data_IF_558316378687
#
_entry.id   IF_558316378687
#
_cell.length_a   1.000
_cell.length_b   1.000
_cell.length_c   1.000
_cell.angle_alpha   90.00
_cell.angle_beta   90.00
_cell.angle_gamma   90.00
#
_symmetry.space_group_name_H-M   'P 1'
#
loop_
_entity.id
_entity.type
_entity.pdbx_description
1 polymer ?
#
# COMPACT_ATOMS: atom_id res chain seq x y z
N UNK A 1 10.41 9.74 -9.00
CA UNK A 1 10.33 9.04 -7.83
C UNK A 1 10.84 7.44 -8.13
N UNK A 2 11.97 6.71 -7.19
CA UNK A 2 12.42 5.09 -7.14
C UNK A 2 10.96 4.65 -6.78
N UNK A 3 10.33 3.78 -7.35
CA UNK A 3 9.07 3.29 -6.77
C UNK A 3 9.74 1.53 -7.32
N UNK A 4 9.52 1.15 -6.50
CA UNK A 4 9.74 -0.53 -6.53
C UNK A 4 8.57 -1.33 -7.09
N UNK A 5 7.60 -0.98 -5.95
CA UNK A 5 6.37 -1.52 -6.34
C UNK A 5 4.98 -0.45 -5.81
N UNK A 6 4.05 -0.87 -6.47
CA UNK A 6 2.59 -0.29 -5.64
C UNK A 6 1.57 -1.37 -5.93
N UNK A 7 1.24 -1.42 -4.39
CA UNK A 7 -0.10 -2.28 -4.20
C UNK A 7 -1.36 -1.63 -3.66
N UNK A 8 -2.03 -2.21 -4.51
CA UNK A 8 -3.58 -1.67 -4.65
C UNK A 8 -4.19 -2.28 -3.58
N UNK A 9 -5.03 -1.76 -2.64
CA UNK A 9 -5.94 -2.87 -1.74
C UNK A 9 -7.17 -2.18 -1.60
N UNK A 10 -8.33 -3.27 -1.11
CA UNK A 10 -9.64 -2.26 -0.57
C UNK A 10 -9.32 -2.62 0.73
N UNK A 11 -9.92 -1.06 1.65
CA UNK A 11 -9.69 -1.36 2.69
C UNK A 11 -11.15 -1.72 3.48
N UNK A 12 -11.76 -1.75 5.11
CA UNK A 12 -12.79 -2.26 5.39
C UNK A 12 -14.12 -1.47 5.29
N UNK A 13 -13.92 -0.42 4.30
CA UNK A 13 -14.79 0.68 4.49
C UNK A 13 -15.16 0.34 3.15
N UNK A 14 -14.64 -0.56 2.16
CA UNK A 14 -14.90 -0.94 0.90
C UNK A 14 -14.47 -0.03 -0.15
N UNK A 15 -13.38 0.93 0.39
CA UNK A 15 -12.59 2.02 -0.54
C UNK A 15 -11.71 1.19 -1.16
N UNK A 16 -10.89 1.70 -2.43
CA UNK A 16 -9.73 1.44 -3.22
C UNK A 16 -8.98 2.18 -2.75
N UNK A 17 -7.62 1.46 -2.09
CA UNK A 17 -6.65 2.85 -1.28
C UNK A 17 -5.50 2.15 -2.53
N UNK A 18 -4.13 2.93 -2.46
CA UNK A 18 -3.18 2.08 -2.90
C UNK A 18 -1.53 3.11 -1.93
N UNK A 19 -0.74 1.23 -1.69
CA UNK A 19 0.72 2.00 -0.86
C UNK A 19 1.65 2.24 -2.14
N UNK A 20 2.42 2.93 -1.57
CA UNK A 20 3.55 2.95 -2.58
C UNK A 20 4.85 2.59 -2.04
N UNK A 21 5.85 1.26 -2.17
CA UNK A 21 7.35 1.09 -1.83
C UNK A 21 7.64 2.11 -0.85
N UNK A 22 8.01 3.41 -1.98
CA UNK A 22 8.96 4.15 -1.79
C UNK A 22 8.38 5.24 -0.36
N UNK A 23 7.19 5.76 -0.95
CA UNK A 23 6.32 6.48 0.41
C UNK A 23 5.78 6.36 1.02
N UNK A 24 5.28 5.02 1.74
CA UNK A 24 4.48 4.51 2.59
C UNK A 24 5.94 3.39 3.40
N UNK A 25 6.94 3.24 2.78
CA UNK A 25 7.83 2.34 3.74
C UNK A 25 9.49 3.33 2.99
N UNK A 26 10.10 3.38 2.64
CA UNK A 26 11.71 3.77 1.97
C UNK A 26 11.59 5.08 2.84
N UNK A 27 10.36 6.00 2.74
CA UNK A 27 10.57 7.31 3.12
C UNK A 27 10.74 7.68 3.98
N UNK A 28 9.85 6.42 4.94
CA UNK A 28 9.70 6.41 6.65
C UNK A 28 10.90 5.40 7.15
N UNK A 29 11.51 4.79 6.64
CA UNK A 29 12.82 3.98 7.16
C UNK A 29 12.28 2.41 7.36
N UNK A 30 11.28 2.31 7.10
CA UNK A 30 9.96 0.74 7.37
C UNK A 30 10.75 0.40 6.32
N UNK A 31 11.29 -0.01 6.64
CA UNK A 31 11.86 -1.56 5.63
C UNK A 31 13.51 -2.21 6.09
N UNK A 32 13.62 -3.55 6.11
CA UNK A 32 14.53 -3.79 6.68
C UNK A 32 15.01 -4.90 5.58
N UNK A 33 16.81 -4.74 4.80
CA UNK A 33 17.47 -5.04 3.91
C UNK A 33 18.06 -6.31 4.65
N UNK A 34 18.23 -7.56 4.24
CA UNK A 34 19.11 -8.93 4.37
C UNK A 34 19.40 -9.65 3.52
N UNK A 35 21.01 -10.11 3.41
CA UNK A 35 21.70 -10.23 2.18
C UNK A 35 21.40 -11.81 2.27
N UNK A 36 21.18 -12.67 0.99
CA UNK A 36 20.71 -13.97 0.77
C UNK A 36 21.49 -14.36 0.29
N UNK A 37 21.65 -15.58 -0.28
CA UNK A 37 22.47 -16.05 -1.91
C UNK A 37 22.27 -15.32 -2.95
N UNK A 38 23.37 -14.93 -3.54
CA UNK A 38 23.53 -14.38 -5.27
C UNK A 38 22.58 -12.78 -5.24
N UNK A 39 22.20 -12.13 -3.80
CA UNK A 39 21.25 -11.07 -3.98
C UNK A 39 20.58 -10.85 -2.97
N UNK A 40 19.64 -9.97 -2.34
CA UNK A 40 18.97 -9.53 -1.12
C UNK A 40 17.62 -9.68 -1.11
N UNK A 41 17.01 -9.77 0.16
CA UNK A 41 15.87 -9.53 0.25
C UNK A 41 15.31 -8.40 1.07
N UNK A 42 14.64 -7.18 0.81
CA UNK A 42 14.10 -6.30 1.41
C UNK A 42 12.24 -6.35 1.82
N UNK A 43 12.03 -6.41 2.74
CA UNK A 43 10.76 -6.72 3.59
C UNK A 43 10.62 -4.86 4.06
N UNK A 44 9.42 -4.82 3.47
CA UNK A 44 8.58 -3.43 3.21
C UNK A 44 7.60 -3.49 4.03
N UNK A 45 7.32 -2.67 5.63
CA UNK A 45 6.17 -2.65 6.69
C UNK A 45 5.83 -1.04 6.00
N UNK A 46 4.13 -1.36 5.21
CA UNK A 46 3.32 -0.25 4.22
C UNK A 46 2.71 -0.47 5.40
N UNK A 47 2.23 1.04 5.32
CA UNK A 47 0.77 1.18 6.08
C UNK A 47 1.29 2.54 7.23
N UNK A 48 -0.10 3.02 8.31
CA UNK A 48 0.23 3.84 8.81
C UNK A 48 1.26 3.28 10.36
N UNK A 49 2.76 2.95 10.07
CA UNK A 49 3.50 2.16 11.29
C UNK A 49 4.09 3.74 11.28
N UNK A 50 2.79 5.19 11.39
CA UNK A 50 3.41 5.82 12.32
C UNK A 50 3.65 5.61 13.46
N UNK A 51 4.88 6.21 14.40
CA UNK A 51 5.17 6.31 15.72
C UNK A 51 3.54 6.20 16.36
N UNK A 52 3.25 5.37 16.83
CA UNK A 52 2.29 5.84 17.58
C UNK A 52 2.10 6.71 18.51
N UNK A 53 1.86 7.99 18.25
CA UNK A 53 1.76 9.34 19.22
C UNK A 53 0.65 8.55 20.66
N UNK A 54 1.78 8.72 21.24
CA UNK A 54 0.97 8.08 22.68
C UNK A 54 0.14 9.64 23.03
N UNK A 55 -0.98 9.79 23.08
CA UNK A 55 -1.59 11.08 23.09
C UNK A 55 -2.97 10.35 23.90
N UNK A 56 -3.39 9.77 24.91
CA UNK A 56 -3.96 9.16 25.25
C UNK A 56 -5.37 10.34 26.11
N UNK A 57 -6.26 9.86 25.58
CA UNK A 57 -7.86 11.07 25.88
C UNK A 57 -8.12 10.93 27.13
N UNK A 58 -7.75 9.83 27.55
CA UNK A 58 -7.56 9.71 29.52
C UNK A 58 -6.71 9.23 29.92
N UNK A 59 -6.25 9.38 31.14
CA UNK A 59 -4.97 8.57 31.92
C UNK A 59 -5.90 8.32 33.36
N UNK A 60 -4.98 7.09 33.94
CA UNK A 60 -5.98 7.08 34.78
C UNK A 60 -5.04 8.23 35.81
N UNK A 61 -5.41 8.48 36.67
CA UNK A 61 -4.61 9.51 37.85
C UNK A 61 -3.91 9.07 38.35
N UNK A 62 -3.62 7.40 38.84
CA UNK A 62 -2.27 6.98 39.77
C UNK A 62 -1.26 7.28 38.35
N UNK A 63 -1.23 7.12 37.12
CA UNK A 63 -0.18 6.91 36.40
C UNK A 63 -0.04 8.34 35.91
N UNK A 64 -0.72 9.11 36.00
CA UNK A 64 -0.34 10.38 35.57
C UNK A 64 0.32 11.19 36.48
N UNK A 65 0.11 11.21 37.65
CA UNK A 65 1.04 11.37 39.26
C UNK A 65 2.51 10.97 38.78
N UNK A 66 2.72 9.87 38.61
CA UNK A 66 4.13 8.94 38.09
C UNK A 66 4.55 9.27 37.45
N UNK A 67 3.69 9.59 35.66
CA UNK A 67 4.58 10.39 34.88
C UNK A 67 4.83 11.58 34.64
N UNK A 68 3.94 12.61 35.81
CA UNK A 68 4.21 13.86 35.92
C UNK A 68 5.36 14.25 37.24
N UNK A 69 6.08 13.27 38.51
CA UNK A 69 6.60 13.15 38.78
C UNK A 69 7.99 12.90 38.07
N UNK A 70 8.22 12.02 36.90
CA UNK A 70 9.17 11.49 36.08
C UNK A 70 9.70 12.17 35.38
N UNK A 71 8.48 13.70 34.78
CA UNK A 71 8.62 14.53 34.03
C UNK A 71 9.54 15.44 34.16
N UNK A 72 10.73 16.42 33.39
CA UNK A 72 11.30 17.29 33.35
C UNK A 72 10.06 18.35 33.90
N UNK A 73 10.92 19.86 33.84
CA UNK A 73 9.87 20.85 34.49
C UNK A 73 9.15 21.39 33.17
N UNK A 74 9.79 21.04 31.76
CA UNK A 74 8.90 21.53 30.58
C UNK A 74 7.69 20.25 30.82
N UNK A 75 7.89 19.32 30.21
CA UNK A 75 7.15 17.86 30.24
C UNK A 75 5.91 18.22 31.28
N UNK A 76 6.63 18.59 32.75
CA UNK A 76 5.43 18.57 33.50
C UNK A 76 4.54 20.14 33.59
N UNK A 77 5.61 21.11 32.86
CA UNK A 77 4.48 22.34 33.19
C UNK A 77 3.26 21.70 30.91
N UNK A 78 3.77 20.83 30.19
CA UNK A 78 2.85 20.84 28.91
C UNK A 78 1.88 19.64 29.54
N UNK A 79 1.95 18.57 30.73
CA UNK A 79 1.09 17.46 31.11
C UNK A 79 0.03 18.34 31.74
N UNK A 80 0.34 19.29 33.04
CA UNK A 80 -0.74 20.28 33.24
C UNK A 80 -1.63 20.99 32.29
N UNK A 81 -0.75 21.68 31.66
CA UNK A 81 -1.40 22.13 30.37
C UNK A 81 -2.36 21.86 29.69
N UNK A 82 -2.10 20.17 29.19
CA UNK A 82 -2.96 19.46 27.76
C UNK A 82 -3.76 18.92 28.99
N UNK A 83 -4.08 18.17 30.48
CA UNK A 83 -5.01 17.18 30.84
C UNK A 83 -5.58 18.47 32.11
N UNK A 84 -6.85 17.95 32.69
CA UNK A 84 -6.91 18.10 33.76
C UNK A 84 -7.56 16.93 34.99
N UNK A 85 -7.92 16.99 36.38
CA UNK A 85 -8.32 16.34 36.66
C UNK A 85 -9.98 16.64 37.00
N UNK A 86 -10.61 14.69 37.12
CA UNK A 86 -12.12 14.29 37.09
C UNK A 86 -12.28 13.97 38.16
N UNK A 87 -12.47 14.78 39.16
CA UNK A 87 -13.80 14.15 40.15
C UNK A 87 -14.96 14.13 39.95
N UNK A 88 -15.68 12.77 40.07
CA UNK A 88 -17.23 12.75 39.63
C UNK A 88 -18.01 13.01 40.11
N UNK A 89 -17.58 12.79 41.81
CA UNK A 89 -18.71 13.60 42.48
C UNK A 89 -19.19 14.76 42.53
N UNK A 90 -18.21 15.73 42.23
CA UNK A 90 -18.43 17.12 41.88
C UNK A 90 -18.81 17.50 40.62
N UNK A 91 -18.78 16.60 39.60
CA UNK A 91 -19.61 16.83 38.42
C UNK A 91 -20.90 17.22 38.43
N UNK A 92 -21.57 18.16 37.61
CA UNK A 92 -22.71 18.44 37.42
C UNK A 92 -24.08 17.47 36.52
N UNK A 93 -25.01 17.27 36.71
CA UNK A 93 -25.62 16.00 35.73
C UNK A 93 -25.25 15.92 34.95
N UNK A 94 -25.65 17.09 33.94
CA UNK A 94 -25.13 17.61 32.68
C UNK A 94 -23.70 17.21 32.21
N UNK A 95 -22.66 17.61 32.67
CA UNK A 95 -21.52 17.09 32.76
C UNK A 95 -20.76 15.74 33.03
N UNK A 96 -21.83 14.96 33.85
CA UNK A 96 -21.32 13.36 34.06
C UNK A 96 -22.05 12.54 32.89
N UNK A 97 -22.96 13.13 32.24
CA UNK A 97 -23.67 12.83 31.00
C UNK A 97 -22.68 12.92 29.57
N UNK A 98 -22.42 14.12 29.58
CA UNK A 98 -21.56 14.37 28.47
C UNK A 98 -20.28 13.20 28.62
N UNK A 99 -19.49 13.32 29.45
CA UNK A 99 -18.31 12.48 29.86
C UNK A 99 -18.24 11.25 29.84
N UNK A 100 -19.24 10.37 30.45
CA UNK A 100 -19.93 9.26 30.68
C UNK A 100 -20.26 8.54 29.07
N UNK A 101 -20.49 9.80 28.12
CA UNK A 101 -21.10 9.16 26.51
C UNK A 101 -19.64 9.03 25.82
N UNK A 102 -18.53 10.00 26.47
CA UNK A 102 -17.44 10.45 25.61
C UNK A 102 -16.27 9.34 26.35
N UNK A 103 -16.00 8.89 27.41
CA UNK A 103 -15.18 8.18 27.96
C UNK A 103 -15.81 7.13 29.14
N UNK A 104 -16.64 6.28 28.29
CA UNK A 104 -17.47 5.31 29.42
C UNK A 104 -16.55 4.03 30.10
N UNK A 105 -15.15 3.97 29.66
CA UNK A 105 -14.74 3.01 30.53
C UNK A 105 -13.69 3.60 31.93
N UNK A 106 -14.00 5.55 31.96
CA UNK A 106 -13.24 6.12 32.83
C UNK A 106 -14.67 6.61 33.85
N UNK A 107 -15.95 6.04 33.50
CA UNK A 107 -16.62 6.81 34.94
C UNK A 107 -16.29 5.75 36.32
N UNK A 108 -16.25 6.59 37.55
CA UNK A 108 -16.46 5.75 38.56
C UNK A 108 -14.75 5.73 38.65
N UNK A 109 -14.19 5.96 37.96
CA UNK A 109 -12.09 6.15 38.12
C UNK A 109 -12.04 7.76 38.27
N UNK A 110 -11.04 7.53 38.94
CA UNK A 110 -10.33 8.77 39.20
C UNK A 110 -9.34 8.84 37.48
N UNK A 111 -9.11 9.92 37.35
CA UNK A 111 -8.58 10.00 35.76
C UNK A 111 -8.40 11.89 35.39
N UNK A 112 -7.70 11.49 34.83
CA UNK A 112 -7.09 12.85 33.90
C UNK A 112 -7.53 13.04 32.37
N UNK A 113 -8.54 13.83 31.87
CA UNK A 113 -8.90 13.94 30.88
C UNK A 113 -7.87 15.34 29.71
N UNK A 114 -7.15 14.71 28.47
CA UNK A 114 -7.08 15.64 27.67
C UNK A 114 -7.88 16.77 27.01
N UNK A 115 -8.00 18.22 27.57
CA UNK A 115 -8.43 19.46 27.21
C UNK A 115 -9.33 19.37 25.95
N UNK A 116 -8.66 19.04 25.02
CA UNK A 116 -8.70 18.82 23.79
C UNK A 116 -8.30 17.81 22.77
N UNK A 117 -8.97 17.12 22.43
CA UNK A 117 -8.35 15.78 21.41
C UNK A 117 -7.91 16.14 20.00
N UNK A 118 -8.41 17.36 19.66
CA UNK A 118 -7.91 17.85 18.22
C UNK A 118 -6.43 18.43 18.78
N UNK A 119 -5.40 18.06 19.06
CA UNK A 119 -4.26 18.57 19.25
C UNK A 119 -3.71 18.90 18.22
N UNK A 120 -3.17 20.17 17.19
CA UNK A 120 -2.07 20.08 16.37
C UNK A 120 -0.52 18.85 16.27
N UNK A 121 -0.30 18.77 14.79
CA UNK A 121 0.40 17.79 15.04
C UNK A 121 1.92 18.11 15.94
N UNK A 122 2.17 19.44 15.59
CA UNK A 122 3.76 19.39 17.07
C UNK A 122 3.21 19.19 18.38
N UNK A 123 2.17 19.65 18.48
CA UNK A 123 1.50 19.46 20.17
C UNK A 123 1.18 17.87 20.59
N UNK A 124 0.81 17.18 19.41
CA UNK A 124 0.57 15.53 19.47
C UNK A 124 2.04 15.74 19.48
N UNK A 125 3.38 15.53 18.71
CA UNK A 125 4.62 15.24 19.04
C UNK A 125 5.29 15.56 20.13
N UNK A 126 5.38 16.51 20.65
CA UNK A 126 5.46 17.64 21.88
C UNK A 126 5.00 16.45 23.03
N UNK A 127 3.49 16.30 23.18
CA UNK A 127 3.35 15.24 23.85
C UNK A 127 3.64 13.82 23.78
N UNK A 128 3.38 13.16 22.98
CA UNK A 128 3.97 11.45 22.82
C UNK A 128 5.48 11.76 23.26
N UNK A 129 5.88 12.70 23.06
CA UNK A 129 7.85 13.09 23.27
C UNK A 129 8.02 12.99 24.93
N UNK A 130 7.28 14.03 25.77
CA UNK A 130 7.37 14.06 27.14
C UNK A 130 6.75 12.93 27.43
N UNK A 131 5.47 12.15 27.08
CA UNK A 131 5.50 10.88 28.37
C UNK A 131 6.01 9.74 28.11
N UNK A 132 6.98 9.76 26.42
CA UNK A 132 7.98 8.37 26.47
C UNK A 132 9.08 8.36 27.20
N UNK A 133 9.53 9.76 27.32
CA UNK A 133 10.39 10.25 28.11
C UNK A 133 10.19 10.10 29.89
N UNK A 134 9.12 10.42 30.35
CA UNK A 134 8.45 10.30 31.36
C UNK A 134 8.31 8.34 31.62
N UNK A 135 8.66 7.68 30.79
CA UNK A 135 8.46 6.21 30.91
C UNK A 135 7.57 5.28 30.43
N UNK A 136 6.23 6.42 29.76
CA UNK A 136 5.15 5.82 29.13
C UNK A 136 5.09 4.93 28.08
N UNK A 137 4.90 3.72 28.40
CA UNK A 137 4.70 2.51 27.99
C UNK A 137 3.62 2.16 26.59
N UNK A 138 3.57 1.23 25.52
CA UNK A 138 2.52 1.06 24.67
C UNK A 138 1.54 0.16 25.57
N UNK A 139 1.97 -0.87 26.18
CA UNK A 139 0.89 -1.54 27.47
C UNK A 139 0.15 -0.27 28.26
N UNK A 140 0.93 0.56 28.85
CA UNK A 140 0.26 1.49 29.21
C UNK A 140 -1.05 2.29 28.74
N UNK A 141 -0.62 2.85 27.32
CA UNK A 141 -1.17 3.30 26.64
C UNK A 141 -2.36 2.64 26.05
N UNK A 142 -2.23 1.63 26.21
CA UNK A 142 -3.82 0.57 25.25
C UNK A 142 -4.48 0.40 26.61
N UNK A 143 -4.18 0.33 27.95
CA UNK A 143 -4.79 0.57 29.17
C UNK A 143 -5.77 1.50 29.00
N UNK A 144 -5.06 2.82 29.15
CA UNK A 144 -5.33 4.09 29.38
C UNK A 144 -6.85 3.89 28.10
N UNK A 145 -6.78 3.52 26.92
CA UNK A 145 -7.48 3.62 25.92
C UNK A 145 -8.34 3.09 26.09
N UNK A 146 -8.87 1.63 27.08
CA UNK A 146 -9.70 1.26 27.53
C UNK A 146 -10.67 1.94 28.42
N UNK A 147 -9.63 2.99 29.02
CA UNK A 147 -10.44 3.87 29.91
C UNK A 147 -11.56 4.84 28.85
N UNK A 148 -11.04 4.74 27.79
CA UNK A 148 -11.36 6.36 26.90
C UNK A 148 -12.64 5.53 26.28
N UNK A 149 -13.08 3.76 26.22
CA UNK A 149 -14.19 3.75 25.28
C UNK A 149 -13.46 3.58 23.99
N UNK A 150 -12.00 3.57 23.89
CA UNK A 150 -11.68 3.02 22.64
C UNK A 150 -11.48 1.96 22.73
N UNK A 151 -11.32 1.50 21.70
CA UNK A 151 -10.78 -0.05 21.23
C UNK A 151 -8.90 0.30 20.70
N UNK A 152 -8.75 -1.03 21.88
CA UNK A 152 -7.22 -1.06 21.42
C UNK A 152 -6.75 -1.84 20.40
N UNK A 153 -7.58 -2.03 19.28
CA UNK A 153 -7.36 -2.72 17.69
C UNK A 153 -6.95 -1.74 17.23
N UNK A 154 -5.83 -1.95 16.24
CA UNK A 154 -5.49 -0.89 15.21
C UNK A 154 -6.19 -1.43 13.97
N UNK A 155 -7.06 -0.18 13.74
CA UNK A 155 -7.61 0.06 13.01
C UNK A 155 -7.31 0.49 11.43
N UNK A 156 -5.72 0.96 11.32
CA UNK A 156 -5.34 1.46 10.55
C UNK A 156 -4.79 -0.16 9.09
N UNK A 157 -4.84 -0.07 8.03
CA UNK A 157 -4.24 -1.33 6.81
C UNK A 157 -3.11 -1.27 7.18
N UNK A 158 -2.63 -2.30 7.23
CA UNK A 158 -0.61 -2.27 7.46
C UNK A 158 -0.72 -3.81 6.71
N UNK A 159 0.21 -3.64 5.85
CA UNK A 159 1.07 -5.15 5.47
C UNK A 159 2.43 -5.02 5.37
N UNK A 160 3.12 -6.71 5.61
CA UNK A 160 4.59 -6.69 5.05
C UNK A 160 4.59 -6.98 4.06
N UNK A 161 5.50 -6.77 3.12
CA UNK A 161 5.39 -7.21 1.94
C UNK A 161 7.67 -7.46 1.44
N UNK A 162 7.69 -8.87 1.27
CA UNK A 162 9.52 -8.90 1.22
C UNK A 162 9.52 -9.29 -0.47
N UNK A 163 10.15 -8.10 -1.36
CA UNK A 163 10.70 -8.84 -2.55
C UNK A 163 12.47 -9.02 -2.62
N UNK A 164 12.25 -9.70 -2.92
CA UNK A 164 13.71 -10.37 -3.68
C UNK A 164 14.04 -10.17 -4.70
N UNK A 165 15.54 -9.17 -4.79
CA UNK A 165 15.78 -9.91 -6.05
C UNK A 165 17.63 -10.18 -5.86
N UNK A 166 17.58 -11.17 -6.71
CA UNK A 166 18.75 -12.15 -7.17
C UNK A 166 19.00 -11.85 -8.35
N UNK A 167 20.28 -12.36 -8.74
CA UNK A 167 21.30 -12.50 -9.84
C UNK A 167 21.33 -13.81 -10.04
N UNK A 168 20.77 -14.39 -11.30
CA UNK A 168 20.95 -15.58 -12.10
C UNK A 168 21.70 -15.67 -13.33
N UNK A 169 22.69 -16.00 -13.12
CA UNK A 169 23.88 -15.77 -14.40
C UNK A 169 23.87 -13.95 -14.63
N UNK A 170 23.47 -13.88 -15.69
CA UNK A 170 23.19 -12.42 -16.41
C UNK A 170 22.21 -12.02 -15.97
N UNK A 171 21.34 -12.43 -16.11
CA UNK A 171 19.91 -12.22 -15.35
C UNK A 171 19.78 -11.21 -13.68
N UNK A 172 18.38 -10.75 -13.55
CA UNK A 172 18.03 -10.07 -12.81
C UNK A 172 16.90 -10.60 -12.31
N UNK A 173 16.42 -11.73 -11.14
CA UNK A 173 15.46 -11.77 -10.97
C UNK A 173 14.51 -11.04 -9.85
N UNK A 174 13.50 -10.66 -9.98
CA UNK A 174 12.37 -10.03 -9.08
C UNK A 174 11.50 -10.98 -8.59
N UNK A 175 10.94 -10.98 -7.22
CA UNK A 175 10.43 -12.06 -6.61
C UNK A 175 9.55 -11.70 -5.42
N UNK A 176 8.25 -11.60 -5.47
CA UNK A 176 7.44 -11.20 -4.16
C UNK A 176 6.60 -12.37 -4.50
N UNK A 177 6.90 -13.45 -2.94
CA UNK A 177 6.61 -14.79 -2.65
C UNK A 177 4.47 -14.26 -1.93
N UNK A 178 3.46 -14.13 -2.34
CA UNK A 178 2.22 -13.63 -2.33
C UNK A 178 1.92 -14.11 -0.79
N UNK A 179 2.76 -15.34 -0.18
CA UNK A 179 2.50 -16.49 1.00
C UNK A 179 2.96 -15.81 2.04
N UNK A 180 4.25 -15.06 1.66
CA UNK A 180 4.86 -14.24 3.10
C UNK A 180 4.10 -13.05 3.35
N UNK A 181 3.21 -12.61 2.52
CA UNK A 181 2.66 -11.45 2.75
C UNK A 181 1.71 -11.34 4.34
N UNK A 182 2.31 -10.40 5.38
CA UNK A 182 1.56 -10.22 6.63
C UNK A 182 0.66 -9.23 6.43
N UNK A 183 -0.77 -9.45 6.60
CA UNK A 183 -1.85 -8.37 7.12
C UNK A 183 -3.00 -8.79 7.25
N UNK A 184 -3.89 -8.05 8.37
CA UNK A 184 -4.93 -8.30 8.87
C UNK A 184 -5.83 -7.98 7.87
N UNK A 185 -6.71 -9.32 7.16
CA UNK A 185 -8.02 -9.44 6.52
C UNK A 185 -9.26 -8.57 6.95
N UNK A 186 -9.15 -8.12 7.90
CA UNK A 186 -10.32 -7.90 8.78
C UNK A 186 -10.41 -6.13 8.31
N UNK A 187 -9.15 -5.42 7.53
CA UNK A 187 -8.75 -4.21 8.11
C UNK A 187 -8.59 -3.82 6.03
N UNK A 188 -7.86 -4.83 5.58
CA UNK A 188 -7.18 -4.72 4.24
C UNK A 188 -7.82 -6.11 3.16
N UNK A 189 -7.76 -5.94 2.12
CA UNK A 189 -7.71 -7.40 0.87
C UNK A 189 -6.80 -6.42 0.11
N UNK A 190 -5.39 -7.07 -0.17
CA UNK A 190 -4.60 -6.39 -1.63
C UNK A 190 -5.34 -7.23 -2.27
N UNK A 191 -5.40 -6.51 -3.59
CA UNK A 191 -5.80 -6.51 -5.04
C UNK A 191 -4.97 -6.80 -5.65
N UNK A 192 -4.36 -5.80 -6.19
CA UNK A 192 -3.07 -5.74 -7.54
C UNK A 192 -1.38 -5.31 -6.69
N UNK A 193 -0.83 -5.71 -6.97
CA UNK A 193 0.76 -5.19 -7.35
C UNK A 193 1.33 -4.99 -8.05
N UNK A 194 1.83 -3.64 -8.58
CA UNK A 194 2.72 -3.26 -9.49
C UNK A 194 4.08 -3.37 -9.49
N UNK A 195 4.72 -4.38 -10.02
CA UNK A 195 6.54 -4.52 -9.72
C UNK A 195 7.35 -4.30 -10.90
N UNK A 196 8.14 -3.19 -10.13
CA UNK A 196 9.15 -2.51 -10.88
C UNK A 196 8.64 -1.28 -11.64
N UNK A 197 7.96 -0.92 -11.18
CA UNK A 197 6.79 0.41 -12.41
C UNK A 197 7.96 1.21 -13.17
N UNK A 198 9.32 1.60 -12.27
CA UNK A 198 10.02 2.70 -12.62
C UNK A 198 11.04 1.79 -13.23
N UNK A 199 11.27 1.06 -13.07
CA UNK A 199 12.48 0.15 -14.02
C UNK A 199 12.99 0.12 -15.36
N UNK A 200 14.46 0.54 -15.59
CA UNK A 200 14.52 1.17 -17.07
C UNK A 200 13.80 2.32 -17.74
N UNK A 201 12.92 2.98 -16.73
CA UNK A 201 12.40 3.74 -17.58
C UNK A 201 13.32 4.94 -17.79
N UNK A 202 12.67 5.19 -19.64
CA UNK A 202 13.39 6.51 -20.09
C UNK A 202 13.56 7.66 -19.85
N UNK A 203 14.56 8.14 -19.72
CA UNK A 203 14.77 9.66 -19.90
C UNK A 203 14.10 10.68 -20.82
N UNK A 204 13.76 11.80 -20.15
CA UNK A 204 12.89 12.69 -21.03
C UNK A 204 14.14 13.16 -22.57
N UNK A 205 13.99 12.96 -23.88
CA UNK A 205 15.00 13.38 -24.43
C UNK A 205 15.93 11.99 -25.46
N UNK A 206 15.41 10.55 -24.16
CA UNK A 206 15.77 9.67 -24.99
C UNK A 206 14.54 8.78 -26.18
N UNK A 207 15.06 8.51 -27.15
CA UNK A 207 14.30 7.64 -28.30
C UNK A 207 14.81 5.99 -27.83
N UNK A 208 13.74 5.72 -28.42
CA UNK A 208 13.74 4.20 -28.10
C UNK A 208 11.92 3.42 -28.19
N UNK A 209 11.63 2.05 -28.06
CA UNK A 209 10.34 1.71 -27.98
C UNK A 209 10.15 0.20 -26.53
N UNK A 210 9.31 -0.04 -26.48
CA UNK A 210 8.85 -0.94 -25.85
C UNK A 210 8.73 -2.50 -26.94
N UNK A 211 9.00 -3.45 -26.69
CA UNK A 211 8.43 -4.69 -27.19
C UNK A 211 7.61 -5.24 -26.35
N UNK A 212 6.06 -5.26 -26.65
CA UNK A 212 4.79 -6.15 -26.26
C UNK A 212 4.37 -7.24 -26.82
N UNK A 213 3.91 -8.22 -26.06
CA UNK A 213 3.30 -9.30 -26.57
C UNK A 213 1.63 -9.33 -27.31
N UNK A 214 1.77 -8.48 -27.90
CA UNK A 214 0.26 -7.51 -28.70
C UNK A 214 0.24 -8.70 -29.87
N UNK A 215 -0.22 -9.76 -30.28
CA UNK A 215 -0.09 -10.54 -31.10
C UNK A 215 1.08 -11.60 -31.69
N UNK A 216 1.80 -11.22 -32.74
CA UNK A 216 3.04 -11.67 -32.83
C UNK A 216 4.23 -10.94 -31.86
N UNK A 217 3.79 -10.06 -31.60
CA UNK A 217 4.54 -8.93 -30.62
C UNK A 217 4.41 -7.30 -31.40
N UNK A 218 4.57 -6.12 -31.02
CA UNK A 218 4.46 -5.03 -31.40
C UNK A 218 5.05 -4.09 -30.92
N UNK A 219 5.81 -3.11 -31.82
CA UNK A 219 6.92 -2.37 -30.84
C UNK A 219 5.93 -1.03 -30.57
N UNK A 220 6.54 -0.41 -29.66
CA UNK A 220 5.79 1.48 -29.06
C UNK A 220 6.41 2.25 -29.03
N UNK A 221 6.76 2.92 -29.66
CA UNK A 221 7.66 4.13 -29.74
C UNK A 221 7.17 4.91 -28.41
N UNK A 222 8.32 5.32 -27.44
CA UNK A 222 7.97 6.45 -26.78
C UNK A 222 8.23 7.92 -27.08
N UNK A 223 7.86 8.60 -26.63
CA UNK A 223 8.02 9.80 -26.87
C UNK A 223 8.13 10.32 -28.46
N UNK A 224 7.26 9.89 -28.64
CA UNK A 224 7.00 10.10 -30.26
C UNK A 224 6.03 11.32 -31.02
N UNK A 225 6.46 12.17 -29.94
CA UNK A 225 5.58 13.64 -30.15
C UNK A 225 4.23 13.79 -30.40
N UNK A 226 3.80 12.64 -29.95
CA UNK A 226 2.05 13.00 -29.75
C UNK A 226 1.53 12.25 -28.45
N UNK A 227 1.11 13.25 -27.95
CA UNK A 227 -0.09 13.30 -26.69
C UNK A 227 -1.40 12.63 -27.19
N UNK A 228 -1.70 12.38 -25.76
CA UNK A 228 -3.05 11.57 -25.75
C UNK A 228 -3.28 10.14 -26.58
N UNK A 229 -2.29 9.67 -25.96
CA UNK A 229 -2.45 7.94 -26.89
C UNK A 229 -2.70 7.56 -25.53
N UNK A 230 -3.72 6.26 -26.43
CA UNK A 230 -4.29 5.43 -24.85
C UNK A 230 -3.30 5.17 -24.19
N UNK A 231 -3.01 4.29 -23.22
CA UNK A 231 -2.15 3.42 -22.91
C UNK A 231 -2.10 1.65 -22.78
N UNK A 232 -1.31 1.27 -22.87
CA UNK A 232 -1.59 0.03 -23.05
C UNK A 232 -1.39 -0.81 -21.71
N UNK A 233 -3.12 -1.68 -22.05
CA UNK A 233 -2.84 -3.01 -20.92
C UNK A 233 -3.73 -3.82 -21.20
N UNK A 234 -2.71 -5.01 -20.99
CA UNK A 234 -3.53 -6.10 -21.71
C UNK A 234 -3.19 -7.52 -20.47
N UNK A 235 -4.30 -8.59 -20.25
CA UNK A 235 -3.84 -9.40 -19.95
C UNK A 235 -2.90 -10.29 -20.62
N UNK A 236 -2.08 -11.08 -19.47
CA UNK A 236 -1.63 -12.38 -20.18
C UNK A 236 -3.04 -13.24 -19.91
N UNK A 237 -2.96 -14.11 -21.25
CA UNK A 237 -3.72 -15.54 -21.09
C UNK A 237 -4.91 -15.20 -21.64
N UNK A 238 -5.83 -13.79 -21.28
CA UNK A 238 -7.07 -13.22 -21.17
C UNK A 238 -7.75 -13.15 -20.13
N UNK A 239 -8.66 -12.82 -19.63
CA UNK A 239 -9.89 -12.92 -18.78
C UNK A 239 -10.24 -14.30 -18.48
N UNK A 240 -10.25 -14.53 -17.13
CA UNK A 240 -10.73 -15.50 -16.62
C UNK A 240 -12.42 -16.04 -17.02
N UNK A 241 -12.86 -15.80 -18.01
CA UNK A 241 -14.83 -16.53 -17.91
C UNK A 241 -15.35 -17.17 -17.30
N UNK A 242 -14.46 -17.73 -16.45
CA UNK A 242 -15.36 -18.65 -15.24
C UNK A 242 -16.18 -17.74 -13.91
N UNK A 243 -15.49 -16.46 -13.80
CA UNK A 243 -15.87 -15.53 -12.65
C UNK A 243 -16.80 -14.45 -13.20
N UNK A 244 -17.34 -14.51 -14.46
CA UNK A 244 -17.98 -13.11 -14.68
C UNK A 244 -18.74 -13.71 -16.28
N UNK A 245 -19.38 -12.91 -16.29
CA UNK A 245 -20.45 -12.83 -17.72
C UNK A 245 -19.58 -11.54 -18.04
N UNK A 246 -18.19 -11.23 -18.73
CA UNK A 246 -17.88 -10.23 -19.11
C UNK A 246 -18.22 -10.53 -20.81
N UNK A 247 -18.74 -9.46 -21.47
CA UNK A 247 -19.04 -9.31 -22.93
C UNK A 247 -17.61 -9.26 -22.91
N UNK A 248 -17.42 -10.35 -24.07
CA UNK A 248 -15.83 -10.14 -24.50
C UNK A 248 -16.12 -9.21 -25.49
N UNK A 249 -15.36 -7.78 -25.46
CA UNK A 249 -15.67 -6.76 -26.35
C UNK A 249 -14.63 -7.17 -27.22
N UNK A 250 -14.51 -7.97 -28.56
CA UNK A 250 -13.72 -8.45 -29.43
C UNK A 250 -12.49 -7.45 -29.49
N UNK A 251 -12.48 -6.39 -28.96
CA UNK A 251 -11.93 -5.48 -29.63
C UNK A 251 -10.22 -5.20 -28.53
N UNK A 252 -10.00 -6.40 -27.44
CA UNK A 252 -9.14 -6.74 -26.27
C UNK A 252 -8.52 -8.26 -26.79
N UNK A 253 -7.80 -8.13 -27.48
CA UNK A 253 -6.71 -9.71 -27.79
C UNK A 253 -5.86 -9.53 -26.58
N UNK A 254 -6.05 -10.80 -26.12
CA UNK A 254 -5.15 -11.14 -24.93
C UNK A 254 -3.60 -11.09 -25.16
N UNK A 255 -2.71 -11.04 -24.32
CA UNK A 255 -1.49 -11.14 -25.00
C UNK A 255 -1.09 -13.16 -24.73
N UNK A 256 -0.53 -13.19 -25.43
CA UNK A 256 -0.36 -15.32 -25.52
C UNK A 256 0.80 -15.36 -24.94
N UNK A 257 2.01 -14.29 -24.62
CA UNK A 257 3.86 -14.44 -24.45
C UNK A 257 3.78 -13.73 -23.06
N UNK A 258 4.43 -13.75 -21.64
CA UNK A 258 3.97 -13.56 -20.93
C UNK A 258 5.58 -12.81 -20.37
N UNK A 259 5.70 -11.63 -21.59
CA UNK A 259 7.05 -11.54 -21.81
C UNK A 259 6.58 -9.14 -22.35
N UNK A 260 7.51 -8.81 -21.71
CA UNK A 260 7.78 -7.74 -22.69
C UNK A 260 9.69 -7.47 -22.41
N UNK A 261 9.37 -5.59 -23.11
CA UNK A 261 11.06 -5.54 -23.36
C UNK A 261 11.09 -4.12 -23.46
N UNK A 262 12.31 -3.29 -23.15
CA UNK A 262 12.56 -2.14 -23.38
C UNK A 262 13.83 -1.67 -23.86
N UNK A 263 13.71 -1.28 -25.80
CA UNK A 263 15.14 -0.64 -26.02
C UNK A 263 15.45 0.79 -26.09
N UNK A 264 16.54 1.03 -25.59
CA UNK A 264 16.72 2.74 -25.53
C UNK A 264 18.30 2.53 -25.70
N UNK A 265 18.35 3.29 -27.62
CA UNK A 265 20.02 3.53 -27.96
C UNK A 265 20.29 2.52 -28.03
N UNK A 266 21.52 2.10 -27.66
CA UNK A 266 22.45 0.46 -27.54
C UNK A 266 22.26 -0.38 -26.42
N UNK A 267 21.33 -0.03 -25.33
CA UNK A 267 20.72 -0.73 -24.24
C UNK A 267 19.51 -1.09 -24.51
N UNK A 268 19.36 -2.55 -23.89
CA UNK A 268 17.95 -2.81 -23.32
C UNK A 268 17.72 -3.80 -22.31
N UNK A 269 16.60 -3.93 -22.15
CA UNK A 269 16.28 -5.31 -20.86
C UNK A 269 15.02 -6.21 -21.95
N UNK A 270 14.88 -7.90 -21.45
CA UNK A 270 13.90 -8.23 -22.26
C UNK A 270 13.25 -8.66 -20.64
N UNK A 271 12.39 -8.40 -20.25
CA UNK A 271 11.52 -9.44 -18.91
C UNK A 271 10.39 -10.78 -19.84
N UNK A 272 10.83 -11.78 -18.70
CA UNK A 272 9.73 -12.78 -18.64
C UNK A 272 8.94 -12.54 -17.76
N UNK A 273 7.72 -13.00 -17.26
CA UNK A 273 7.18 -13.18 -16.16
C UNK A 273 6.78 -14.60 -15.88
N UNK A 274 8.25 -14.69 -15.40
CA UNK A 274 8.18 -16.74 -14.79
C UNK A 274 7.34 -17.13 -14.04
N UNK A 275 6.67 -16.59 -13.05
CA UNK A 275 5.60 -16.93 -12.16
C UNK A 275 4.86 -16.05 -11.83
N UNK A 276 3.79 -16.77 -11.86
CA UNK A 276 2.42 -15.67 -11.55
C UNK A 276 1.76 -15.02 -12.98
N UNK A 277 2.12 -15.23 -13.97
CA UNK A 277 1.84 -14.93 -15.46
C UNK A 277 0.48 -15.13 -15.50
N UNK A 278 -0.27 -15.73 -15.33
CA UNK A 278 -1.79 -16.17 -15.78
C UNK A 278 -2.78 -14.79 -14.74
N UNK A 279 -1.86 -13.90 -13.57
CA UNK A 279 -2.54 -13.13 -13.01
C UNK A 279 -1.73 -11.90 -13.69
N UNK A 280 -1.24 -11.69 -14.74
CA UNK A 280 -0.37 -10.36 -15.32
C UNK A 280 -1.27 -9.54 -16.21
N UNK A 281 -1.29 -8.22 -15.92
CA UNK A 281 -1.44 -7.30 -16.80
C UNK A 281 -0.51 -7.12 -17.23
N UNK A 282 0.01 -6.73 -18.76
CA UNK A 282 1.72 -6.06 -19.22
C UNK A 282 0.56 -4.67 -19.26
N UNK A 283 1.33 -3.39 -18.87
CA UNK A 283 1.20 -2.17 -18.85
C UNK A 283 2.34 -1.64 -19.76
N UNK A 284 2.22 -0.32 -20.62
CA UNK A 284 2.74 0.52 -21.51
C UNK A 284 2.42 1.42 -21.66
N UNK A 285 2.97 2.64 -21.62
CA UNK A 285 2.82 3.82 -21.13
C UNK A 285 3.74 4.64 -22.81
N UNK A 286 3.23 5.17 -23.59
CA UNK A 286 4.21 5.75 -24.52
C UNK A 286 5.06 7.00 -24.04
N UNK A 287 4.16 7.51 -22.96
CA UNK A 287 4.46 9.05 -22.23
C UNK A 287 4.51 10.12 -23.51
N UNK A 288 4.39 11.50 -22.80
CA UNK A 288 4.15 12.86 -23.48
C UNK A 288 4.30 13.88 -22.28
N UNK A 289 4.00 14.88 -22.53
CA UNK A 289 3.76 16.39 -21.95
C UNK A 289 3.52 16.01 -20.56
N UNK A 290 2.60 15.23 -19.93
CA UNK A 290 2.40 14.79 -19.13
C UNK A 290 2.75 13.71 -18.05
N UNK A 291 2.94 13.07 -18.83
CA UNK A 291 3.58 11.09 -18.38
C UNK A 291 4.79 10.66 -18.38
N UNK A 292 5.10 10.23 -18.01
CA UNK A 292 6.39 9.56 -18.15
C UNK A 292 6.37 7.85 -19.48
N UNK A 293 7.46 7.51 -19.96
CA UNK A 293 6.99 6.45 -20.60
C UNK A 293 7.26 5.23 -19.54
N UNK A 294 7.03 4.03 -19.41
CA UNK A 294 6.99 3.21 -18.35
C UNK A 294 6.07 2.07 -19.84
N UNK A 295 6.82 0.44 -18.78
CA UNK A 295 6.50 -0.68 -18.84
C UNK A 295 7.06 -1.67 -17.87
N UNK A 296 5.91 -2.29 -17.51
CA UNK A 296 5.94 -3.09 -16.38
C UNK A 296 4.80 -4.05 -16.23
N UNK A 297 4.30 -5.13 -15.33
CA UNK A 297 3.61 -5.58 -14.76
C UNK A 297 2.75 -5.54 -13.77
N UNK A 298 1.33 -5.63 -13.65
CA UNK A 298 0.62 -5.77 -12.79
C UNK A 298 0.00 -6.80 -12.25
N UNK A 299 -0.18 -7.15 -11.20
CA UNK A 299 -0.60 -8.74 -10.90
C UNK A 299 -1.65 -8.60 -9.89
N UNK A 300 -2.75 -9.38 -10.35
CA UNK A 300 -4.41 -9.52 -9.66
C UNK A 300 -3.69 -10.43 -8.43
N UNK A 301 -3.71 -10.35 -7.18
CA UNK A 301 -4.01 -10.77 -6.14
C UNK A 301 -4.81 -11.44 -5.64
N UNK A 302 -6.30 -11.03 -5.83
CA UNK A 302 -7.27 -11.48 -5.09
C UNK A 302 -7.93 -11.50 -6.22
N UNK A 303 -9.07 -12.55 -6.81
CA UNK A 303 -9.51 -12.20 -8.10
C UNK A 303 -11.01 -11.16 -7.68
N UNK A 304 -10.99 -10.26 -8.48
CA UNK A 304 -12.17 -9.37 -8.73
C UNK A 304 -13.33 -9.76 -9.55
N UNK A 305 -14.79 -10.13 -9.01
CA UNK A 305 -16.04 -10.23 -9.93
C UNK A 305 -17.11 -9.17 -9.37
N UNK A 306 -17.16 -8.29 -10.79
CA UNK A 306 -18.49 -7.11 -10.67
C UNK A 306 -20.08 -8.21 -10.44
N UNK A 307 -20.73 -7.82 -9.17
CA UNK A 307 -21.42 -8.31 -9.33
C UNK A 307 -23.07 -6.63 -9.36
N UNK A 308 -23.82 -7.46 -10.40
CA UNK A 308 -25.05 -6.49 -10.47
C UNK A 308 -26.00 -6.78 -9.00
N UNK A 309 -26.24 -5.23 -8.83
CA UNK A 309 -27.63 -5.85 -7.46
C UNK A 309 -28.51 -5.58 -8.63
N UNK A 310 -29.30 -6.41 -8.72
CA UNK A 310 -30.79 -5.91 -8.95
C UNK A 310 -31.62 -5.45 -7.77
N UNK A 311 -31.36 -4.18 -8.41
CA UNK A 311 -32.77 -3.27 -7.63
C UNK A 311 -33.96 -3.73 -8.01
N UNK A 312 -35.14 -4.02 -7.57
CA UNK A 312 -36.56 -3.99 -7.90
C UNK A 312 -37.08 -3.30 -9.65
N UNK A 313 -37.10 -4.19 -10.51
CA UNK A 313 -37.28 -3.49 -11.84
C UNK A 313 -38.16 -2.43 -12.29
N UNK A 314 -38.63 -1.50 -11.16
CA UNK A 314 -39.72 -0.82 -11.75
C UNK A 314 -39.20 0.39 -11.47
N UNK A 315 -37.86 1.06 -11.49
CA UNK A 315 -37.85 2.12 -11.35
C UNK A 315 -36.24 2.15 -12.49
N UNK A 316 -36.59 3.57 -13.30
CA UNK A 316 -35.29 4.04 -14.41
C UNK A 316 -34.36 4.08 -13.44
N UNK A 317 -33.36 2.98 -12.50
CA UNK A 317 -32.61 3.23 -11.81
C UNK A 317 -31.10 2.51 -12.63
N UNK A 318 -30.02 3.35 -12.83
CA UNK A 318 -29.24 2.23 -13.54
C UNK A 318 -28.45 0.86 -12.51
N UNK A 319 -28.43 -0.24 -12.81
CA UNK A 319 -27.84 -0.48 -11.81
C UNK A 319 -26.57 -0.76 -11.35
N UNK A 320 -26.63 -0.95 -9.52
CA UNK A 320 -25.26 -0.77 -8.78
C UNK A 320 -24.66 -2.11 -8.94
N UNK A 321 -23.32 -1.56 -9.35
CA UNK A 321 -22.56 -3.01 -9.28
C UNK A 321 -21.42 -2.67 -7.98
N UNK A 322 -21.17 -3.97 -7.59
CA UNK A 322 -20.26 -3.63 -6.53
C UNK A 322 -19.19 -4.80 -6.23
N UNK A 323 -17.83 -4.60 -6.22
CA UNK A 323 -17.14 -5.33 -5.94
C UNK A 323 -17.00 -6.52 -5.50
N UNK A 324 -16.36 -7.74 -5.42
CA UNK A 324 -16.41 -9.04 -4.99
C UNK A 324 -15.18 -9.38 -4.74
N UNK A 325 -14.40 -9.93 -4.12
CA UNK A 325 -12.67 -10.18 -3.95
C UNK A 325 -12.87 -11.71 -3.76
N UNK A 326 -12.19 -12.28 -4.47
CA UNK A 326 -12.14 -14.04 -3.97
C UNK A 326 -11.70 -14.02 -2.28
N UNK A 327 -12.38 -15.33 -1.21
CA UNK A 327 -11.74 -15.36 -0.36
C UNK A 327 -10.56 -15.96 -0.09
N UNK A 328 -10.28 -16.29 -1.11
CA UNK A 328 -8.40 -16.73 -0.86
C UNK A 328 -7.39 -16.33 -2.14
N UNK A 329 -6.07 -15.86 -1.34
CA UNK A 329 -5.27 -14.93 -2.50
C UNK A 329 -4.95 -16.40 -3.04
N UNK A 330 -3.93 -15.97 -4.36
CA UNK A 330 -2.98 -16.58 -5.10
C UNK A 330 -2.03 -17.08 -4.09
N UNK A 331 -1.32 -18.01 -3.46
CA UNK A 331 -0.72 -18.17 -2.97
C UNK A 331 0.78 -18.80 -3.28
N UNK A 332 0.98 -18.37 -4.64
CA UNK A 332 2.39 -18.66 -5.25
C UNK A 332 3.31 -17.20 -5.20
N UNK A 333 4.00 -17.43 -5.91
CA UNK A 333 5.08 -16.21 -6.12
C UNK A 333 4.77 -15.31 -7.23
N UNK A 334 5.25 -14.60 -7.40
CA UNK A 334 5.05 -13.44 -8.53
C UNK A 334 6.48 -13.46 -9.02
N UNK A 335 7.22 -13.50 -9.99
CA UNK A 335 8.53 -13.28 -10.40
C UNK A 335 8.69 -13.15 -11.74
N UNK A 336 10.09 -12.22 -11.64
CA UNK A 336 10.14 -11.40 -13.05
C UNK A 336 11.76 -11.34 -13.33
N UNK A 337 12.26 -11.93 -14.40
CA UNK A 337 13.61 -12.45 -15.10
C UNK A 337 13.52 -11.35 -16.19
N UNK A 338 14.45 -10.73 -15.29
CA UNK A 338 15.07 -9.68 -16.19
C UNK A 338 16.26 -9.80 -17.31
N UNK A 339 16.50 -10.61 -18.24
CA UNK A 339 17.73 -10.38 -19.03
C UNK A 339 18.28 -8.95 -19.70
N UNK A 340 19.95 -8.12 -20.02
CA UNK A 340 20.18 -7.42 -20.10
C UNK A 340 20.97 -7.30 -21.53
N UNK A 341 20.41 -6.69 -22.44
CA UNK A 341 21.27 -6.94 -23.84
C UNK A 341 22.19 -5.36 -24.00
N UNK A 342 23.20 -5.65 -24.96
CA UNK A 342 23.82 -4.59 -25.48
C UNK A 342 24.79 -4.34 -26.71
N UNK A 343 24.52 -3.31 -27.24
CA UNK A 343 25.34 -3.06 -28.67
C UNK A 343 24.38 -3.36 -29.83
N UNK A 344 24.68 -4.46 -31.02
CA UNK A 344 24.13 -5.45 -31.61
C UNK A 344 22.76 -6.22 -31.52
N UNK A 345 22.63 -6.11 -30.20
CA UNK A 345 21.85 -6.79 -29.55
C UNK A 345 20.34 -6.45 -28.81
N UNK A 346 20.84 -4.84 -28.68
CA UNK A 346 20.19 -4.22 -28.09
C UNK A 346 18.72 -3.66 -29.01
N UNK A 347 18.17 -4.39 -29.15
CA UNK A 347 16.89 -4.64 -29.91
C UNK A 347 16.12 -5.74 -29.97
N UNK A 348 14.94 -5.79 -30.75
CA UNK A 348 13.93 -6.40 -30.63
C UNK A 348 13.93 -8.09 -31.06
N UNK A 349 15.25 -8.02 -32.19
CA UNK A 349 15.66 -9.65 -32.45
C UNK A 349 16.38 -9.94 -31.63
N UNK A 350 17.45 -9.33 -30.87
CA UNK A 350 18.07 -9.75 -29.75
C UNK A 350 17.41 -10.18 -28.53
N UNK A 351 16.20 -9.79 -28.37
CA UNK A 351 15.08 -10.61 -27.62
C UNK A 351 14.76 -11.62 -27.66
N UNK A 352 14.18 -11.57 -29.01
CA UNK A 352 13.70 -13.19 -29.48
C UNK A 352 14.80 -14.15 -29.66
N UNK A 353 15.48 -13.75 -29.65
CA UNK A 353 16.99 -14.99 -29.42
C UNK A 353 16.97 -15.67 -28.25
#
# INVERSE_FOLDING_TARGET
EPELFSLSFQAADGTLRSFSAYADAVKNGQYRIRTIENGVCVTYSLGNVRRKLYNPPVVAAARYEELLGRSNAAGQRLLKTLYYAVDWDTLTAAKRADLSGRYPGAVGHAVYLLRNTSLPSTQQQALHDALVAAGYTEEQYSEDLVLSGGETRDTEPKINVSLYLTLDGASLQAEVPLSEMQYDRSLMIPVTLELLTNFGRPKEGETGYFLLPDGSGSLMEFYNGKDGLNDYRVPIYGEDLTVGQSEITRDEVPAVFPVFGCVRGDHAFFTELSEGEALAYVHAMPGGSRQRPAVFAEYGIHRKAQVETITNASANTAPEYYALYQDTAYAGSIRQSYSFLSGEEAGYVGMAR
#
